data_IF_183508336181
#
_entry.id   IF_183508336181
#
_cell.length_a   1.000
_cell.length_b   1.000
_cell.length_c   1.000
_cell.angle_alpha   90.00
_cell.angle_beta   90.00
_cell.angle_gamma   90.00
#
_symmetry.space_group_name_H-M   'P 1'
#
loop_
_entity.id
_entity.type
_entity.pdbx_description
1 polymer ?
#
# COMPACT_ATOMS: atom_id res chain seq x y z
N UNK A 1 -25.22 4.13 -10.87
CA UNK A 1 -23.81 3.79 -10.02
C UNK A 1 -22.76 5.05 -10.33
N UNK A 2 -22.70 6.19 -9.99
CA UNK A 2 -21.76 7.01 -10.42
C UNK A 2 -20.22 6.70 -10.14
N UNK A 3 -19.34 5.93 -11.68
CA UNK A 3 -18.52 5.67 -11.32
C UNK A 3 -17.18 6.93 -10.07
N UNK A 4 -17.32 6.58 -8.98
CA UNK A 4 -16.33 7.47 -7.80
C UNK A 4 -14.98 7.09 -8.39
N UNK A 5 -14.57 8.19 -9.07
CA UNK A 5 -12.93 8.20 -9.90
C UNK A 5 -12.11 7.78 -8.43
N UNK A 6 -10.73 7.31 -8.90
CA UNK A 6 -9.66 7.37 -8.43
C UNK A 6 -9.38 8.45 -7.34
N UNK A 7 -9.47 8.84 -6.08
CA UNK A 7 -9.08 10.48 -5.63
C UNK A 7 -7.68 11.04 -5.93
N UNK A 8 -7.58 12.28 -6.22
CA UNK A 8 -6.71 12.91 -6.86
C UNK A 8 -6.55 14.26 -6.21
N UNK A 9 -5.68 14.89 -6.27
CA UNK A 9 -4.80 15.91 -5.80
C UNK A 9 -4.99 16.26 -4.02
N UNK A 10 -4.98 14.75 -3.39
CA UNK A 10 -5.25 14.23 -2.08
C UNK A 10 -3.82 14.12 -1.39
N UNK A 11 -3.80 13.55 -0.01
CA UNK A 11 -3.09 13.26 0.07
C UNK A 11 -3.31 12.12 1.62
N UNK A 12 -2.54 11.18 1.39
CA UNK A 12 -2.76 10.00 2.02
C UNK A 12 -1.81 9.32 3.09
N UNK A 13 -1.43 7.98 3.75
CA UNK A 13 -0.50 7.47 4.34
C UNK A 13 -0.44 6.01 3.34
N UNK A 14 0.68 5.57 3.74
CA UNK A 14 0.95 4.00 2.92
C UNK A 14 0.20 3.11 3.33
N UNK A 15 -0.03 3.37 5.27
CA UNK A 15 -0.71 2.44 6.47
C UNK A 15 -0.11 1.93 7.46
N UNK A 16 1.26 1.68 7.62
CA UNK A 16 1.53 1.23 8.84
C UNK A 16 2.58 2.65 9.51
N UNK A 17 1.93 2.81 10.95
CA UNK A 17 2.03 3.36 12.03
C UNK A 17 2.59 3.15 13.21
N UNK A 18 3.37 3.70 14.05
CA UNK A 18 4.01 3.45 14.87
C UNK A 18 3.56 3.57 16.55
N UNK A 19 4.17 2.76 17.15
CA UNK A 19 3.06 2.01 18.34
C UNK A 19 1.91 0.94 18.07
N UNK A 20 1.31 0.75 19.50
CA UNK A 20 0.09 -0.66 19.56
C UNK A 20 -0.78 0.18 19.73
N UNK A 21 -1.56 1.43 19.79
CA UNK A 21 -2.87 1.94 20.29
C UNK A 21 -3.42 2.47 19.29
N UNK A 22 -4.77 1.38 18.68
CA UNK A 22 -5.28 1.20 17.54
C UNK A 22 -6.30 2.83 17.56
N UNK A 23 -6.81 3.01 18.72
CA UNK A 23 -7.62 4.81 18.67
C UNK A 23 -6.98 5.81 18.08
N UNK A 24 -5.52 6.20 19.16
CA UNK A 24 -4.99 7.05 19.01
C UNK A 24 -4.71 7.32 17.51
N UNK A 25 -4.01 6.40 17.12
CA UNK A 25 -3.96 6.04 15.66
C UNK A 25 -4.28 6.22 14.36
N UNK A 26 -6.17 5.52 14.68
CA UNK A 26 -7.09 6.06 13.92
C UNK A 26 -7.69 7.09 13.78
N UNK A 27 -7.68 8.12 15.17
CA UNK A 27 -8.25 9.49 15.43
C UNK A 27 -7.04 10.36 14.92
N UNK A 28 -5.65 10.18 14.78
CA UNK A 28 -4.82 11.03 14.02
C UNK A 28 -4.95 11.23 12.54
N UNK A 29 -5.18 9.81 12.33
CA UNK A 29 -5.10 9.45 10.36
C UNK A 29 -6.65 10.23 10.13
N UNK A 30 -7.90 9.92 10.83
CA UNK A 30 -9.12 10.36 10.55
C UNK A 30 -8.62 11.84 10.22
N UNK A 31 -8.01 12.49 11.37
CA UNK A 31 -8.10 14.13 11.39
C UNK A 31 -7.23 14.85 10.51
N UNK A 32 -5.90 14.26 10.53
CA UNK A 32 -5.02 14.78 9.70
C UNK A 32 -4.89 14.57 7.81
N UNK A 33 -5.74 13.08 7.62
CA UNK A 33 -6.10 13.08 6.31
C UNK A 33 -7.51 13.23 6.29
N UNK A 34 -7.73 14.48 5.75
CA UNK A 34 -9.78 14.64 5.51
C UNK A 34 -10.07 14.36 4.37
N UNK A 35 -9.47 14.04 3.42
CA UNK A 35 -9.83 13.58 1.97
C UNK A 35 -9.59 11.98 1.58
N UNK A 36 -8.85 11.29 2.32
CA UNK A 36 -8.28 9.76 2.13
C UNK A 36 -7.51 9.32 3.52
N UNK A 37 -8.50 9.22 3.92
CA UNK A 37 -7.61 8.31 5.79
C UNK A 37 -7.53 6.91 5.13
N UNK A 38 -7.25 6.05 6.24
CA UNK A 38 -6.39 5.05 5.52
C UNK A 38 -7.03 3.98 6.98
N UNK A 39 -7.22 2.36 7.05
CA UNK A 39 -7.10 2.01 8.15
C UNK A 39 -5.42 1.83 8.30
N UNK A 40 -5.37 2.21 9.60
CA UNK A 40 -4.17 1.91 10.08
C UNK A 40 -3.54 0.49 10.53
N UNK A 41 -2.07 0.40 9.90
CA UNK A 41 -1.70 -1.02 10.21
C UNK A 41 -0.26 -0.68 11.70
N UNK A 42 -0.32 -1.54 12.32
CA UNK A 42 0.40 -1.13 14.07
C UNK A 42 0.92 -2.74 13.96
N UNK A 43 2.40 -2.72 13.23
CA UNK A 43 3.04 -3.79 12.79
C UNK A 43 3.72 -3.68 14.63
N UNK A 44 4.00 -3.05 15.36
CA UNK A 44 4.54 -2.67 17.12
C UNK A 44 3.64 -3.80 17.65
N UNK A 45 2.76 -4.36 17.65
CA UNK A 45 2.03 -5.13 18.53
C UNK A 45 2.29 -6.68 18.29
N UNK A 46 3.46 -7.13 17.40
CA UNK A 46 4.05 -8.09 16.91
C UNK A 46 3.69 -9.43 16.06
N UNK A 47 3.48 -10.62 16.48
CA UNK A 47 3.30 -11.89 15.32
C UNK A 47 1.65 -11.67 14.73
N UNK A 48 1.57 -11.51 13.95
CA UNK A 48 0.09 -11.76 13.09
C UNK A 48 0.06 -9.59 13.05
N UNK A 49 0.60 -8.76 13.81
CA UNK A 49 0.59 -7.44 13.14
C UNK A 49 0.99 -6.55 12.12
N UNK A 50 2.40 -7.57 11.89
CA UNK A 50 3.27 -6.93 10.57
C UNK A 50 2.77 -7.63 9.39
N UNK A 51 3.47 -6.53 8.66
CA UNK A 51 2.32 -6.79 7.03
C UNK A 51 2.18 -8.61 6.50
N UNK A 52 2.91 -9.20 6.74
CA UNK A 52 2.95 -10.99 6.05
C UNK A 52 1.55 -11.29 7.48
N UNK A 53 2.16 -11.04 8.26
CA UNK A 53 1.58 -11.68 9.54
C UNK A 53 -0.34 -11.50 9.73
N UNK A 54 -0.75 -10.09 8.89
CA UNK A 54 -1.93 -9.86 8.76
C UNK A 54 -2.40 -10.23 7.60
N UNK A 55 -1.49 -10.76 6.82
CA UNK A 55 -2.27 -11.43 5.82
C UNK A 55 -3.11 -12.88 6.32
N UNK A 56 -2.42 -13.31 7.47
CA UNK A 56 -3.34 -14.58 8.37
C UNK A 56 -4.88 -13.84 8.52
N UNK A 57 -5.11 -12.92 8.87
CA UNK A 57 -6.67 -12.32 8.97
C UNK A 57 -7.38 -12.36 7.75
N UNK A 58 -6.86 -12.49 6.44
CA UNK A 58 -7.59 -11.64 4.92
C UNK A 58 -7.54 -13.08 4.69
N UNK A 59 -6.38 -14.47 4.30
CA UNK A 59 -6.69 -15.56 3.56
C UNK A 59 -7.65 -16.55 4.14
N UNK A 60 -8.45 -16.84 3.02
CA UNK A 60 -9.43 -17.85 2.93
C UNK A 60 -9.12 -18.94 2.94
N UNK A 61 -9.42 -19.85 3.72
CA UNK A 61 -9.12 -21.58 3.80
C UNK A 61 -7.39 -21.76 3.65
N UNK A 62 -6.70 -20.62 3.73
CA UNK A 62 -5.26 -20.49 4.13
C UNK A 62 -4.60 -19.94 5.38
N UNK A 63 -4.71 -20.66 6.17
CA UNK A 63 -4.11 -20.56 7.29
C UNK A 63 -2.90 -20.58 7.79
N UNK A 64 -2.54 -18.97 8.05
CA UNK A 64 -1.18 -18.71 8.40
C UNK A 64 -0.60 -19.16 9.98
N UNK A 65 0.72 -19.97 9.99
CA UNK A 65 1.19 -20.01 11.54
C UNK A 65 2.53 -20.09 11.46
N UNK A 66 3.50 -20.03 12.70
CA UNK A 66 5.06 -19.16 12.14
C UNK A 66 5.99 -20.22 11.85
N UNK A 67 6.95 -19.93 11.28
CA UNK A 67 8.07 -20.73 11.07
C UNK A 67 9.57 -19.79 11.86
N UNK A 68 10.72 -21.09 11.48
CA UNK A 68 12.00 -19.89 12.18
C UNK A 68 12.51 -18.73 11.63
N UNK A 69 11.81 -18.68 10.35
CA UNK A 69 12.22 -18.19 9.55
C UNK A 69 10.80 -16.50 9.01
N UNK A 70 10.05 -16.90 9.74
CA UNK A 70 8.42 -16.01 9.21
C UNK A 70 7.49 -17.04 9.47
N UNK A 71 6.56 -16.35 8.23
CA UNK A 71 5.29 -17.38 8.56
C UNK A 71 5.67 -18.47 7.25
N UNK A 72 4.18 -19.22 7.82
CA UNK A 72 4.47 -20.82 6.59
C UNK A 72 2.89 -21.17 6.46
N UNK A 73 2.32 -21.77 5.57
CA UNK A 73 0.92 -22.10 5.15
C UNK A 73 0.74 -23.04 6.50
N UNK A 74 0.04 -23.30 7.30
CA UNK A 74 -0.70 -24.11 8.06
C UNK A 74 -2.10 -25.01 7.53
N UNK A 75 -2.01 -26.16 8.55
CA UNK A 75 -3.36 -26.86 8.31
C UNK A 75 -4.66 -26.51 8.72
N UNK A 76 -4.43 -25.91 9.68
CA UNK A 76 -5.31 -25.25 10.81
C UNK A 76 -5.39 -23.81 10.95
N UNK A 77 -6.20 -23.06 11.60
CA UNK A 77 -6.29 -21.98 12.49
C UNK A 77 -5.45 -21.79 13.55
N UNK A 78 -3.97 -21.54 13.80
CA UNK A 78 -3.27 -21.14 14.97
C UNK A 78 -3.56 -20.38 15.65
N UNK A 79 -2.41 -20.28 16.47
CA UNK A 79 -2.41 -18.48 17.37
C UNK A 79 -2.12 -17.45 16.71
N UNK A 80 -1.22 -17.64 15.60
CA UNK A 80 -0.88 -16.37 14.68
C UNK A 80 -2.39 -16.23 13.60
N UNK A 81 -3.03 -16.82 13.41
CA UNK A 81 -4.07 -16.48 12.80
C UNK A 81 -5.75 -15.78 13.74
N UNK A 82 -5.59 -16.51 14.75
CA UNK A 82 -6.33 -15.78 15.83
C UNK A 82 -5.91 -14.24 16.07
N UNK A 83 -5.02 -14.62 16.59
CA UNK A 83 -4.07 -13.08 16.93
C UNK A 83 -4.26 -11.82 15.53
N UNK A 84 -4.25 -12.07 14.63
CA UNK A 84 -4.15 -11.44 12.84
C UNK A 84 -5.46 -10.90 12.91
N UNK A 85 -6.40 -11.86 13.31
CA UNK A 85 -7.87 -11.57 13.60
C UNK A 85 -8.17 -10.61 14.71
N UNK A 86 -8.06 -11.12 15.63
CA UNK A 86 -8.10 -10.26 17.26
C UNK A 86 -7.41 -8.72 16.74
N UNK A 87 -6.42 -8.84 15.79
CA UNK A 87 -5.85 -7.34 15.82
C UNK A 87 -6.79 -6.70 14.79
N UNK A 88 -6.63 -6.99 13.72
CA UNK A 88 -7.74 -6.59 12.39
C UNK A 88 -8.92 -5.90 13.27
N UNK A 89 -9.83 -6.76 14.24
CA UNK A 89 -10.93 -6.33 14.71
C UNK A 89 -10.77 -5.26 15.19
N UNK A 90 -9.90 -4.84 16.26
CA UNK A 90 -9.63 -3.75 16.91
C UNK A 90 -9.37 -2.48 16.24
N UNK A 91 -8.37 -2.98 14.98
CA UNK A 91 -7.98 -1.59 14.42
C UNK A 91 -9.55 -1.38 13.22
N UNK A 92 -10.46 -2.09 12.91
CA UNK A 92 -11.63 -1.42 12.19
C UNK A 92 -12.81 -1.08 13.88
N UNK A 93 -12.60 -1.63 14.76
CA UNK A 93 -13.66 -1.13 15.96
C UNK A 93 -12.67 0.28 16.25
N UNK A 94 -11.47 0.80 16.00
CA UNK A 94 -11.03 1.80 16.11
C UNK A 94 -11.31 3.03 15.05
N UNK A 95 -11.34 2.27 13.77
CA UNK A 95 -11.60 3.31 12.50
C UNK A 95 -13.11 3.57 12.63
N UNK A 96 -13.87 3.20 12.98
CA UNK A 96 -15.56 2.88 12.92
C UNK A 96 -15.72 4.06 13.98
N UNK A 97 -14.99 4.03 15.07
CA UNK A 97 -15.07 5.15 16.45
C UNK A 97 -14.86 6.37 15.66
N UNK A 98 -13.44 6.04 15.34
CA UNK A 98 -12.63 7.58 14.44
C UNK A 98 -14.01 8.17 13.45
N UNK A 99 -14.51 7.25 12.89
CA UNK A 99 -14.92 7.63 11.66
C UNK A 99 -16.41 8.71 12.11
N UNK A 100 -17.07 7.74 12.79
CA UNK A 100 -18.41 7.94 13.64
C UNK A 100 -18.40 9.29 14.43
N UNK A 101 -17.04 9.45 14.94
CA UNK A 101 -16.45 10.81 15.83
C UNK A 101 -16.52 12.29 15.11
N UNK A 102 -16.04 11.51 13.48
CA UNK A 102 -15.21 13.11 12.58
C UNK A 102 -17.10 12.98 11.63
N UNK A 103 -18.01 12.27 12.05
CA UNK A 103 -19.29 12.59 11.37
C UNK A 103 -19.10 11.94 9.54
N UNK A 104 -18.50 11.01 9.43
CA UNK A 104 -18.27 10.81 8.00
C UNK A 104 -19.13 9.89 7.84
N UNK A 105 -20.26 8.52 8.55
CA UNK A 105 -20.74 7.60 8.14
C UNK A 105 -21.72 7.95 7.25
N UNK A 106 -21.53 7.22 6.36
CA UNK A 106 -22.45 6.98 5.29
C UNK A 106 -22.22 8.07 4.17
N UNK A 107 -20.99 8.98 4.04
CA UNK A 107 -20.73 9.87 3.11
C UNK A 107 -19.96 9.44 1.59
N UNK A 108 -19.99 9.48 0.70
CA UNK A 108 -18.97 9.69 -0.22
C UNK A 108 -17.88 9.77 -0.07
N UNK A 109 -17.27 10.35 0.85
CA UNK A 109 -16.05 10.42 1.40
C UNK A 109 -15.28 8.65 1.06
N UNK A 110 -14.17 8.24 0.10
CA UNK A 110 -13.57 7.46 0.29
C UNK A 110 -12.60 7.17 1.70
N UNK A 111 -12.43 5.53 1.66
CA UNK A 111 -11.68 5.45 2.89
C UNK A 111 -10.68 4.67 2.52
N UNK A 112 -9.32 4.72 2.35
CA UNK A 112 -8.59 3.33 1.61
C UNK A 112 -8.27 2.29 3.01
N UNK A 113 -7.73 1.23 2.10
CA UNK A 113 -7.45 -0.04 3.08
C UNK A 113 -6.52 -0.40 2.39
N UNK A 114 -5.54 -1.13 3.39
CA UNK A 114 -4.19 -1.70 2.11
C UNK A 114 -4.05 -3.15 2.62
N UNK A 115 -3.42 -4.03 1.96
CA UNK A 115 -3.20 -5.48 2.23
C UNK A 115 -1.46 -5.76 1.37
N UNK A 116 -0.80 -6.72 1.88
CA UNK A 116 0.50 -6.95 1.20
C UNK A 116 -0.23 -7.74 0.21
N UNK A 117 0.34 -7.33 -0.87
CA UNK A 117 0.66 -7.89 -2.49
C UNK A 117 1.06 -9.17 -2.36
N UNK A 118 0.04 -9.82 -3.90
CA UNK A 118 0.02 -11.70 -4.10
C UNK A 118 2.01 -12.13 -4.24
N UNK A 119 2.70 -11.10 -4.78
CA UNK A 119 3.91 -11.66 -5.02
C UNK A 119 4.77 -11.34 -3.85
N UNK A 120 4.61 -10.09 -3.18
CA UNK A 120 5.60 -10.08 -1.79
C UNK A 120 5.02 -11.16 -0.97
N UNK A 121 3.88 -11.62 -0.58
CA UNK A 121 3.19 -12.45 0.22
C UNK A 121 3.51 -13.99 -0.60
N UNK A 122 3.86 -14.43 -1.41
CA UNK A 122 4.42 -15.78 -1.70
C UNK A 122 5.59 -15.83 -1.81
N UNK A 123 6.96 -14.62 -1.83
CA UNK A 123 8.02 -14.32 -1.68
C UNK A 123 8.52 -14.12 -0.26
N UNK A 124 7.43 -14.43 0.54
CA UNK A 124 7.61 -14.44 2.47
C UNK A 124 7.11 -15.79 2.86
N UNK A 125 6.12 -16.28 1.95
CA UNK A 125 5.29 -17.51 3.16
C UNK A 125 6.08 -18.95 3.09
N UNK A 126 6.06 -19.35 3.58
CA UNK A 126 6.62 -20.60 3.28
C UNK A 126 5.62 -21.87 3.44
N UNK A 127 5.51 -22.72 2.36
CA UNK A 127 4.82 -24.17 2.43
C UNK A 127 5.15 -25.02 3.44
N UNK A 128 4.91 -26.34 3.22
CA UNK A 128 5.46 -26.91 4.47
C UNK A 128 6.24 -27.87 4.07
N UNK A 129 6.86 -27.83 3.34
CA UNK A 129 8.55 -28.17 2.95
C UNK A 129 9.17 -27.20 3.37
N UNK A 130 9.15 -26.09 3.55
CA UNK A 130 10.22 -24.94 3.95
C UNK A 130 10.29 -24.14 2.50
N UNK A 131 9.75 -24.86 1.62
CA UNK A 131 9.85 -23.73 0.16
C UNK A 131 9.23 -22.47 0.31
N UNK A 132 9.72 -21.55 -0.04
CA UNK A 132 8.75 -20.42 -0.66
C UNK A 132 7.44 -20.68 -1.61
N UNK A 133 6.25 -19.94 -1.69
CA UNK A 133 5.00 -20.38 -2.01
C UNK A 133 5.17 -19.92 -3.70
N UNK A 134 6.26 -18.95 -3.45
CA UNK A 134 6.98 -18.41 -4.84
C UNK A 134 7.41 -19.61 -5.57
N UNK A 135 8.35 -20.19 -5.26
CA UNK A 135 8.40 -21.40 -6.33
C UNK A 135 7.52 -22.44 -6.36
N UNK A 136 6.40 -22.22 -6.32
CA UNK A 136 5.61 -23.13 -6.62
C UNK A 136 4.43 -22.54 -7.51
N UNK A 137 4.04 -22.37 -8.33
CA UNK A 137 3.02 -22.43 -9.52
C UNK A 137 1.63 -22.43 -8.84
N UNK A 138 1.48 -23.48 -8.34
CA UNK A 138 0.05 -23.71 -7.84
C UNK A 138 -0.48 -23.23 -6.40
N UNK A 139 0.88 -23.30 -5.80
CA UNK A 139 0.85 -22.22 -4.81
C UNK A 139 0.93 -20.99 -4.80
N UNK A 140 1.45 -20.43 -5.59
CA UNK A 140 1.50 -18.82 -5.71
C UNK A 140 0.00 -18.57 -6.10
N UNK A 141 -0.44 -19.50 -7.12
CA UNK A 141 -2.00 -18.65 -7.61
C UNK A 141 -2.64 -19.22 -6.37
N UNK A 142 -3.05 -19.87 -5.94
CA UNK A 142 -3.63 -20.57 -4.37
C UNK A 142 -4.00 -19.51 -3.64
N UNK A 143 -2.87 -18.70 -3.12
CA UNK A 143 -2.36 -17.78 -2.16
C UNK A 143 -2.60 -16.14 -2.65
N UNK A 144 -2.58 -16.02 -4.02
CA UNK A 144 -3.11 -14.91 -4.62
C UNK A 144 -4.48 -15.11 -4.90
N UNK A 145 -5.67 -16.41 -5.46
CA UNK A 145 -6.91 -16.26 -5.54
C UNK A 145 -7.16 -16.14 -3.85
N UNK A 146 -6.60 -16.81 -2.97
CA UNK A 146 -7.32 -16.86 -1.37
C UNK A 146 -7.15 -15.28 -0.53
N UNK A 147 -5.83 -14.65 -1.24
CA UNK A 147 -5.64 -13.28 -0.69
C UNK A 147 -6.85 -12.52 -1.52
N UNK A 148 -6.92 -12.32 -2.64
CA UNK A 148 -8.16 -11.40 -3.43
C UNK A 148 -9.18 -11.39 -2.52
N UNK A 149 -9.87 -12.98 -2.97
CA UNK A 149 -11.42 -13.17 -2.15
C UNK A 149 -11.42 -12.43 -0.99
N UNK A 150 -10.00 -12.71 0.07
CA UNK A 150 -9.92 -12.45 1.27
C UNK A 150 -10.28 -10.92 1.76
N UNK A 151 -9.24 -10.11 0.73
CA UNK A 151 -9.20 -8.64 0.58
C UNK A 151 -10.64 -8.12 0.21
N UNK A 152 -11.46 -8.58 -0.93
CA UNK A 152 -13.31 -8.41 -1.58
C UNK A 152 -13.94 -8.49 -0.34
N UNK A 153 -13.46 -9.81 0.42
CA UNK A 153 -14.70 -9.56 1.78
C UNK A 153 -14.13 -8.44 2.82
N UNK A 154 -13.08 -7.90 3.35
CA UNK A 154 -12.36 -7.23 3.75
C UNK A 154 -12.89 -5.65 3.18
N UNK A 155 -13.03 -5.26 1.93
CA UNK A 155 -13.50 -4.21 1.64
C UNK A 155 -15.14 -4.31 1.84
N UNK A 156 -15.95 -5.21 1.51
CA UNK A 156 -17.59 -4.93 1.77
C UNK A 156 -17.50 -4.92 3.41
N UNK A 157 -16.78 -5.63 4.36
CA UNK A 157 -17.27 -5.52 6.14
C UNK A 157 -16.43 -4.02 5.80
N UNK A 158 -15.23 -3.18 5.67
CA UNK A 158 -15.31 -2.10 5.83
C UNK A 158 -16.32 -0.76 5.11
N UNK A 159 -17.34 -1.15 3.51
CA UNK A 159 -18.17 -0.73 3.17
C UNK A 159 -19.22 -0.49 4.37
N UNK A 160 -19.68 -1.63 4.98
CA UNK A 160 -20.66 -2.37 5.65
C UNK A 160 -20.54 -1.26 7.04
N UNK A 161 -19.68 -1.22 7.46
CA UNK A 161 -19.52 -0.14 8.93
C UNK A 161 -19.47 1.45 8.53
N UNK A 162 -18.16 1.24 7.95
CA UNK A 162 -18.46 3.23 7.77
C UNK A 162 -19.23 3.49 6.59
N UNK A 163 -19.99 3.06 5.73
CA UNK A 163 -21.14 3.24 4.97
C UNK A 163 -20.04 4.55 3.78
N UNK A 164 -19.11 4.15 3.81
CA UNK A 164 -18.16 4.49 2.79
C UNK A 164 -17.64 3.98 1.63
N UNK A 165 -16.87 4.56 0.22
CA UNK A 165 -16.77 3.90 -0.59
C UNK A 165 -15.29 2.93 -0.49
N UNK A 166 -14.89 1.97 -0.40
CA UNK A 166 -13.31 1.53 -0.41
C UNK A 166 -12.33 2.09 -1.38
N UNK A 167 -11.32 2.08 -1.94
CA UNK A 167 -10.70 1.71 -2.43
C UNK A 167 -8.78 0.98 -1.94
N UNK A 168 -8.83 -0.07 -2.38
CA UNK A 168 -7.42 -0.92 -1.92
C UNK A 168 -5.87 -0.58 -2.45
N UNK A 169 -5.08 -0.77 -1.53
CA UNK A 169 -3.59 -0.69 -1.82
C UNK A 169 -2.73 -2.34 -1.67
N UNK A 170 -2.57 -2.56 -2.95
CA UNK A 170 -1.83 -3.55 -2.55
C UNK A 170 -0.28 -3.10 -2.80
N UNK A 171 0.41 -3.85 -1.69
CA UNK A 171 2.16 -3.19 -0.93
C UNK A 171 2.90 -4.15 -1.82
N UNK A 172 3.69 -3.98 -2.59
CA UNK A 172 4.88 -5.17 -3.57
C UNK A 172 5.67 -4.40 -3.50
N UNK A 173 7.09 -4.49 -1.95
CA UNK A 173 7.67 -4.18 -1.83
C UNK A 173 8.95 -5.29 -2.33
N UNK A 174 8.45 -6.29 -2.66
CA UNK A 174 9.46 -7.35 -3.04
C UNK A 174 9.52 -7.62 -4.59
N UNK A 175 8.52 -7.15 -5.08
CA UNK A 175 8.56 -7.04 -6.70
C UNK A 175 9.51 -6.51 -7.55
N UNK A 176 10.32 -6.05 -7.18
CA UNK A 176 11.91 -6.00 -7.84
C UNK A 176 12.58 -7.17 -7.87
N UNK A 177 12.77 -7.48 -6.33
CA UNK A 177 13.57 -8.72 -5.84
C UNK A 177 13.01 -10.41 -6.96
N UNK A 178 11.71 -10.60 -6.57
CA UNK A 178 10.77 -11.43 -7.42
C UNK A 178 11.65 -11.70 -8.49
N UNK A 179 11.50 -10.48 -9.36
CA UNK A 179 11.66 -10.43 -11.43
C UNK A 179 12.93 -10.54 -10.95
N UNK A 180 13.83 -9.90 -10.40
CA UNK A 180 15.63 -10.55 -10.78
C UNK A 180 15.69 -12.11 -10.05
N UNK A 181 14.88 -12.42 -9.20
CA UNK A 181 15.60 -13.30 -8.56
C UNK A 181 16.28 -13.50 -7.19
N UNK A 182 16.37 -12.62 -7.16
CA UNK A 182 17.30 -11.81 -5.81
C UNK A 182 17.27 -11.77 -4.51
N UNK A 183 15.76 -12.70 -4.69
CA UNK A 183 15.23 -13.05 -3.02
C UNK A 183 16.48 -13.63 -2.15
N UNK A 184 16.95 -13.64 -1.04
CA UNK A 184 17.58 -14.50 -0.30
C UNK A 184 16.80 -15.62 0.08
N UNK A 185 17.74 -16.77 0.10
CA UNK A 185 16.88 -18.23 0.31
C UNK A 185 16.80 -18.46 1.72
N UNK A 186 16.40 -19.31 2.34
CA UNK A 186 16.11 -19.95 2.99
C UNK A 186 17.78 -20.79 3.70
N UNK A 187 18.20 -20.65 3.13
CA UNK A 187 19.60 -21.37 2.85
C UNK A 187 20.67 -20.36 0.85
N UNK A 188 21.62 -20.48 1.66
CA UNK A 188 22.71 -19.99 0.02
C UNK A 188 21.59 -20.79 -1.03
N UNK A 189 22.19 -22.45 -0.75
CA UNK A 189 21.63 -22.92 -2.20
C UNK A 189 20.26 -23.01 -2.68
N UNK A 190 19.13 -22.37 -2.28
CA UNK A 190 17.90 -22.48 -2.04
C UNK A 190 17.10 -20.89 -2.60
N UNK A 191 17.74 -20.22 -2.88
CA UNK A 191 17.29 -18.54 -3.54
C UNK A 191 16.14 -18.94 -4.70
N UNK A 192 14.98 -18.37 -4.07
CA UNK A 192 13.83 -18.64 -5.27
C UNK A 192 14.82 -18.08 -7.06
N UNK A 193 14.28 -18.44 -7.85
CA UNK A 193 14.59 -17.97 -8.89
C UNK A 193 13.76 -16.75 -9.64
N UNK A 194 14.08 -16.17 -10.42
CA UNK A 194 13.02 -14.99 -10.58
C UNK A 194 12.40 -15.54 -11.20
N UNK A 195 10.93 -14.86 -11.09
CA UNK A 195 9.98 -15.35 -11.89
C UNK A 195 9.62 -14.17 -13.05
N UNK A 196 9.47 -15.14 -14.25
CA UNK A 196 8.99 -14.02 -15.61
C UNK A 196 8.34 -13.11 -15.36
N UNK A 197 8.32 -12.43 -15.91
CA UNK A 197 7.46 -10.73 -15.94
C UNK A 197 5.99 -11.09 -16.51
N UNK A 198 5.74 -12.21 -17.40
CA UNK A 198 4.07 -12.51 -17.57
C UNK A 198 3.50 -13.23 -16.61
N UNK A 199 4.20 -14.27 -16.17
CA UNK A 199 3.51 -14.40 -14.95
C UNK A 199 3.33 -13.69 -13.76
N UNK A 200 4.27 -12.99 -13.24
CA UNK A 200 4.25 -11.80 -12.47
C UNK A 200 3.00 -11.10 -12.49
N UNK A 201 2.59 -10.80 -13.64
CA UNK A 201 2.07 -9.50 -14.56
C UNK A 201 0.65 -10.71 -14.25
N UNK A 202 0.35 -11.48 -14.67
CA UNK A 202 -1.26 -12.60 -14.95
C UNK A 202 -1.02 -12.27 -13.28
N UNK A 203 -0.79 -13.29 -12.06
CA UNK A 203 -0.99 -12.81 -10.98
C UNK A 203 -1.65 -11.47 -10.07
N UNK A 204 -0.85 -10.77 -10.13
CA UNK A 204 -1.33 -9.20 -10.40
C UNK A 204 -2.62 -8.50 -10.82
N UNK A 205 -2.35 -8.64 -11.91
CA UNK A 205 -3.83 -8.52 -13.06
C UNK A 205 -5.22 -9.28 -12.68
N UNK A 206 -4.72 -10.95 -11.91
CA UNK A 206 -6.34 -11.73 -11.27
C UNK A 206 -6.47 -11.15 -10.16
N UNK A 207 -5.57 -10.77 -9.52
CA UNK A 207 -5.74 -10.25 -8.13
C UNK A 207 -6.81 -8.93 -7.66
N UNK A 208 -6.10 -7.84 -8.46
CA UNK A 208 -6.52 -6.40 -9.40
C UNK A 208 -8.00 -6.78 -9.93
N UNK A 209 -8.14 -7.37 -10.75
CA UNK A 209 -9.37 -7.98 -11.35
C UNK A 209 -10.69 -8.22 -10.05
N UNK A 210 -10.09 -9.19 -9.33
CA UNK A 210 -11.35 -10.25 -8.50
C UNK A 210 -11.26 -8.96 -7.31
N UNK A 211 -10.94 -7.56 -7.05
CA UNK A 211 -10.87 -7.30 -5.59
C UNK A 211 -12.09 -6.21 -6.24
N UNK A 212 -12.74 -6.04 -7.38
CA UNK A 212 -13.86 -5.27 -7.26
C UNK A 212 -13.89 -3.66 -7.24
N UNK A 213 -13.12 -2.91 -6.89
CA UNK A 213 -12.91 -1.86 -6.03
C UNK A 213 -11.88 -0.92 -6.88
N UNK A 214 -11.83 0.28 -6.62
CA UNK A 214 -10.65 1.15 -6.91
C UNK A 214 -9.25 0.36 -6.35
N UNK A 215 -8.35 0.21 -7.32
CA UNK A 215 -6.67 -0.52 -6.76
C UNK A 215 -5.53 0.42 -7.16
N UNK A 216 -4.65 0.65 -5.76
CA UNK A 216 -3.61 1.06 -6.05
C UNK A 216 -1.96 0.08 -5.56
N UNK A 217 -1.10 0.51 -6.93
CA UNK A 217 -0.34 -0.76 -6.13
C UNK A 217 1.33 0.59 -6.35
N UNK A 218 1.42 0.10 -4.45
CA UNK A 218 2.64 0.65 -4.23
C UNK A 218 3.95 -0.57 -4.18
N UNK A 219 4.98 0.37 -4.84
CA UNK A 219 6.35 -0.39 -4.61
C UNK A 219 7.30 0.74 -4.44
N UNK A 220 7.52 0.46 -3.71
CA UNK A 220 8.57 1.16 -2.62
C UNK A 220 10.25 0.49 -2.76
N UNK A 221 10.25 -0.55 -4.33
CA UNK A 221 11.77 -0.98 -4.51
C UNK A 221 12.65 0.04 -4.90
N UNK A 222 13.88 -0.45 -4.99
CA UNK A 222 14.47 0.76 -6.01
C UNK A 222 14.51 0.15 -7.05
N UNK A 223 14.64 1.13 -8.19
CA UNK A 223 13.91 0.81 -9.68
C UNK A 223 13.04 -0.17 -9.99
N UNK A 224 11.92 0.38 -9.39
CA UNK A 224 10.54 0.11 -9.05
C UNK A 224 10.03 -0.77 -11.29
N UNK A 225 9.85 -1.84 -11.19
CA UNK A 225 9.13 -2.33 -12.51
C UNK A 225 8.04 -1.44 -12.77
N UNK A 226 8.02 -0.57 -13.22
CA UNK A 226 7.23 0.87 -13.63
C UNK A 226 6.24 -0.06 -14.58
N UNK A 227 6.66 -0.11 -16.17
CA UNK A 227 5.76 -0.71 -17.14
C UNK A 227 4.96 -1.91 -16.71
N UNK A 228 5.29 -2.97 -15.89
CA UNK A 228 4.65 -3.87 -15.31
C UNK A 228 3.41 -2.99 -14.34
N UNK A 229 3.62 -2.50 -13.74
CA UNK A 229 3.10 -1.42 -12.77
C UNK A 229 2.09 -1.00 -13.68
N UNK A 230 2.35 0.01 -14.58
CA UNK A 230 1.42 0.45 -15.64
C UNK A 230 0.21 -0.94 -16.71
N UNK A 231 0.92 -1.69 -16.66
CA UNK A 231 -0.41 -3.04 -17.30
C UNK A 231 -1.37 -3.70 -16.16
N UNK A 232 -0.80 -3.38 -15.23
CA UNK A 232 -1.42 -4.44 -13.86
C UNK A 232 -2.66 -4.77 -13.66
N UNK A 233 -3.53 -3.16 -14.40
CA UNK A 233 -4.99 -2.83 -14.02
C UNK A 233 -5.39 -2.27 -13.06
N UNK A 234 -3.76 -1.84 -12.15
CA UNK A 234 -3.85 -0.54 -11.07
C UNK A 234 -4.98 0.54 -11.61
N UNK A 235 -5.54 1.23 -10.79
CA UNK A 235 -5.75 2.94 -11.23
C UNK A 235 -4.92 3.64 -10.86
N UNK A 236 -3.92 3.33 -9.55
CA UNK A 236 -2.87 3.84 -9.59
C UNK A 236 -1.71 3.46 -9.38
N UNK A 237 -0.62 4.03 -9.26
CA UNK A 237 0.83 3.47 -9.01
C UNK A 237 1.13 4.34 -8.00
N UNK A 238 2.18 3.51 -6.78
CA UNK A 238 2.87 4.25 -5.57
C UNK A 238 4.29 4.11 -5.58
N UNK A 239 5.02 5.29 -6.22
CA UNK A 239 6.08 5.13 -6.00
C UNK A 239 6.61 6.35 -5.25
N UNK A 240 8.56 5.68 -4.32
CA UNK A 240 8.74 6.70 -3.67
C UNK A 240 9.40 7.33 -4.92
N UNK A 241 9.65 8.90 -4.71
CA UNK A 241 10.24 9.77 -6.00
C UNK A 241 11.35 9.80 -5.57
N UNK A 242 11.80 9.41 -4.19
CA UNK A 242 13.36 9.51 -3.93
C UNK A 242 14.44 8.74 -4.51
N UNK A 243 13.81 7.37 -5.05
CA UNK A 243 14.31 6.10 -5.54
C UNK A 243 14.50 6.27 -7.22
N UNK A 244 13.68 7.03 -7.86
CA UNK A 244 13.35 6.98 -9.09
C UNK A 244 14.77 7.27 -9.71
N UNK A 245 15.47 6.86 -10.62
CA UNK A 245 16.19 7.33 -11.01
C UNK A 245 16.09 8.18 -12.90
N UNK A 246 17.06 8.75 -13.96
CA UNK A 246 16.37 9.11 -15.13
C UNK A 246 16.11 7.96 -15.95
N UNK A 247 16.41 6.80 -15.62
CA UNK A 247 15.99 5.69 -16.77
C UNK A 247 14.65 5.26 -16.30
N UNK A 248 14.47 5.65 -15.40
CA UNK A 248 12.48 5.43 -14.53
C UNK A 248 11.84 6.26 -15.36
N UNK A 249 11.98 7.59 -15.76
CA UNK A 249 11.01 8.40 -15.52
C UNK A 249 10.37 8.29 -17.09
N UNK A 250 10.59 7.93 -18.49
CA UNK A 250 10.12 7.44 -19.34
C UNK A 250 8.96 6.92 -19.28
N UNK A 251 9.00 5.56 -18.09
CA UNK A 251 8.07 4.65 -17.92
C UNK A 251 6.94 5.53 -17.24
N UNK A 252 7.28 6.29 -16.31
CA UNK A 252 6.28 7.31 -15.44
C UNK A 252 6.17 8.10 -16.08
N UNK A 253 6.37 8.40 -17.14
CA UNK A 253 5.54 9.29 -18.31
C UNK A 253 4.36 8.82 -19.33
N UNK A 254 4.67 7.12 -19.66
CA UNK A 254 3.81 6.26 -20.46
C UNK A 254 2.52 5.70 -19.77
N UNK A 255 2.98 6.12 -17.91
CA UNK A 255 1.75 5.47 -16.82
C UNK A 255 0.88 6.41 -16.76
N UNK A 256 1.47 7.81 -16.84
CA UNK A 256 0.61 8.86 -17.12
C UNK A 256 -0.32 9.42 -17.91
N UNK A 257 0.08 9.30 -19.00
CA UNK A 257 -0.25 8.87 -20.84
C UNK A 257 -1.33 8.13 -21.18
N UNK A 258 -1.10 7.02 -20.09
CA UNK A 258 -1.94 6.28 -20.34
C UNK A 258 -3.37 6.37 -19.05
N UNK A 259 -3.25 7.30 -18.59
CA UNK A 259 -4.20 7.81 -17.65
C UNK A 259 -4.35 7.45 -16.31
N UNK A 260 -2.86 6.39 -16.22
CA UNK A 260 -3.21 5.81 -14.57
C UNK A 260 -2.88 7.53 -13.49
N UNK A 261 -2.88 7.35 -12.34
CA UNK A 261 -3.29 8.07 -11.39
C UNK A 261 -1.42 7.92 -10.85
N UNK A 262 -0.45 8.53 -9.96
CA UNK A 262 0.15 8.46 -8.99
C UNK A 262 0.24 8.76 -7.67
N UNK A 263 0.48 7.47 -7.18
CA UNK A 263 0.93 7.57 -5.56
C UNK A 263 2.25 8.22 -5.45
N UNK A 264 2.51 9.31 -4.86
CA UNK A 264 3.59 9.94 -4.80
C UNK A 264 4.67 10.24 -3.86
N UNK A 265 5.16 9.24 -3.53
CA UNK A 265 5.98 9.39 -2.03
C UNK A 265 6.91 10.79 -1.91
N UNK A 266 6.78 12.15 -1.41
CA UNK A 266 7.03 13.35 -1.60
C UNK A 266 7.79 13.78 0.24
N UNK A 267 6.93 12.92 1.13
CA UNK A 267 7.34 13.00 2.35
C UNK A 267 8.25 12.25 3.41
N UNK A 268 9.39 12.29 3.72
CA UNK A 268 10.59 11.41 4.25
C UNK A 268 9.62 10.50 5.71
N UNK A 269 10.03 9.41 5.28
CA UNK A 269 9.27 8.59 6.34
C UNK A 269 10.33 8.56 8.19
N UNK A 270 11.69 8.85 8.11
CA UNK A 270 12.72 9.52 8.79
C UNK A 270 12.54 10.91 8.99
N UNK A 271 12.44 11.25 10.27
CA UNK A 271 12.62 12.79 10.48
C UNK A 271 13.70 12.89 10.28
N UNK A 272 13.86 14.37 8.97
CA UNK A 272 14.61 15.19 9.05
C UNK A 272 15.00 16.25 10.20
N UNK A 273 16.48 16.47 9.73
CA UNK A 273 17.18 17.19 10.52
C UNK A 273 16.54 18.49 11.15
N UNK A 274 15.91 18.75 9.41
CA UNK A 274 15.44 20.69 9.46
C UNK A 274 14.22 19.89 8.72
N UNK A 275 12.76 20.52 9.31
CA UNK A 275 11.67 19.94 8.80
C UNK A 275 11.69 20.85 7.47
N UNK A 276 11.26 20.71 6.20
CA UNK A 276 10.93 20.73 5.00
C UNK A 276 9.99 21.39 4.73
N UNK A 277 9.87 22.70 4.60
CA UNK A 277 8.06 23.57 4.11
C UNK A 277 7.79 22.68 2.91
N UNK A 278 6.48 22.49 2.39
CA UNK A 278 5.45 22.15 1.90
C UNK A 278 6.34 22.52 -0.03
N UNK A 279 6.95 23.90 -0.17
CA UNK A 279 7.57 24.13 -1.05
C UNK A 279 9.29 23.06 -1.60
N UNK A 280 9.90 22.63 -0.61
CA UNK A 280 10.82 21.82 -0.60
C UNK A 280 10.55 20.18 -0.76
N UNK A 281 9.10 20.06 -0.35
CA UNK A 281 8.68 18.59 -0.30
C UNK A 281 7.95 18.59 -1.59
N UNK A 282 7.15 19.63 -2.27
CA UNK A 282 6.40 19.33 -3.50
C UNK A 282 7.10 19.71 -4.66
N UNK A 283 8.72 20.18 -4.72
CA UNK A 283 9.53 20.75 -5.59
C UNK A 283 10.48 19.52 -6.47
N UNK A 284 10.44 18.06 -5.64
CA UNK A 284 10.58 16.94 -6.88
C UNK A 284 9.64 16.44 -7.61
N UNK A 285 8.49 16.45 -7.23
CA UNK A 285 7.13 16.08 -7.99
C UNK A 285 6.68 17.72 -9.32
N UNK A 286 7.21 18.52 -8.97
CA UNK A 286 6.99 20.06 -9.89
C UNK A 286 8.00 19.69 -10.96
N UNK A 287 9.30 19.26 -10.43
CA UNK A 287 10.64 18.67 -11.30
C UNK A 287 10.02 17.75 -12.41
N UNK A 288 9.42 16.45 -11.77
CA UNK A 288 9.27 15.39 -12.57
C UNK A 288 8.37 15.76 -13.40
N UNK A 289 7.14 16.23 -13.40
CA UNK A 289 5.99 16.96 -14.11
C UNK A 289 6.93 17.88 -15.52
N UNK A 290 7.40 18.94 -15.13
CA UNK A 290 7.76 19.53 -15.57
C UNK A 290 9.09 19.13 -16.89
N UNK A 291 9.76 17.94 -16.49
CA UNK A 291 10.43 17.45 -17.38
C UNK A 291 9.79 16.38 -17.78
N UNK A 292 8.86 15.51 -17.85
CA UNK A 292 8.19 14.97 -18.59
C UNK A 292 7.41 15.65 -19.67
N UNK A 293 7.23 16.84 -19.22
CA UNK A 293 6.38 18.16 -20.13
C UNK A 293 5.08 18.00 -19.75
N UNK A 294 4.41 17.63 -18.90
CA UNK A 294 2.63 17.39 -18.44
C UNK A 294 2.80 19.21 -17.99
N UNK A 295 1.55 19.35 -17.95
CA UNK A 295 1.29 20.59 -17.57
C UNK A 295 1.12 20.50 -15.97
N UNK A 296 1.00 21.73 -15.27
CA UNK A 296 2.00 21.42 -13.75
C UNK A 296 0.29 21.14 -13.06
N UNK A 297 -0.94 21.69 -13.72
CA UNK A 297 -2.38 20.82 -13.35
C UNK A 297 -2.42 19.39 -12.95
N UNK A 298 -1.55 18.39 -13.78
CA UNK A 298 -1.09 16.69 -13.73
C UNK A 298 -1.27 16.61 -12.21
N UNK A 299 -0.71 17.44 -11.05
CA UNK A 299 -0.16 17.33 -9.91
C UNK A 299 -1.90 17.44 -8.91
N UNK A 300 -2.42 18.29 -9.50
CA UNK A 300 -3.86 18.14 -9.14
C UNK A 300 -5.12 16.85 -9.31
N UNK A 301 -4.64 16.58 -10.78
CA UNK A 301 -5.38 16.16 -11.46
C UNK A 301 -5.52 14.99 -11.44
N UNK A 302 -3.81 14.28 -11.36
CA UNK A 302 -3.40 13.04 -11.10
C UNK A 302 -2.80 12.21 -10.22
N UNK A 303 -2.31 13.30 -9.19
CA UNK A 303 -1.20 12.76 -8.25
C UNK A 303 -2.09 12.82 -6.60
N UNK A 304 -2.11 11.50 -5.98
CA UNK A 304 -1.99 11.61 -4.56
C UNK A 304 -0.69 11.63 -3.94
N UNK A 305 -0.57 13.04 -2.77
CA UNK A 305 1.08 12.80 -2.15
C UNK A 305 0.50 12.08 -0.71
N UNK A 306 1.87 11.19 -0.62
CA UNK A 306 1.89 10.37 0.60
C UNK A 306 3.12 10.26 1.15
N UNK A 307 3.74 10.07 2.23
CA UNK A 307 4.95 9.57 2.67
C UNK A 307 5.91 8.78 1.89
N UNK A 308 7.04 8.41 1.67
CA UNK A 308 8.03 7.45 0.60
C UNK A 308 7.69 6.07 0.87
N UNK A 309 7.25 6.27 2.00
CA UNK A 309 6.60 4.43 2.84
C UNK A 309 5.85 4.42 3.73
N UNK A 310 5.37 3.47 4.31
CA UNK A 310 4.84 3.20 5.69
C UNK A 310 5.95 4.05 7.26
N UNK A 311 4.62 4.32 7.86
CA UNK A 311 5.63 4.91 8.93
C UNK A 311 5.77 4.26 10.74
N UNK A 312 5.70 2.76 10.46
CA UNK A 312 6.01 2.08 11.18
C UNK A 312 7.10 2.17 12.20
N UNK A 313 8.56 2.76 11.61
CA UNK A 313 9.57 3.01 12.21
C UNK A 313 9.82 4.18 12.71
N UNK A 314 9.28 5.07 12.15
CA UNK A 314 9.30 6.83 12.58
C UNK A 314 9.01 6.88 14.41
N UNK A 315 8.93 8.23 14.85
CA UNK A 315 8.53 8.50 15.96
C UNK A 315 6.78 9.21 15.51
N UNK A 316 5.94 8.82 16.86
CA UNK A 316 5.32 9.05 16.77
C UNK A 316 4.34 10.94 16.45
N UNK A 317 5.71 11.96 16.78
CA UNK A 317 5.59 13.11 16.68
C UNK A 317 5.79 13.36 15.37
N UNK A 318 6.53 12.76 14.15
CA UNK A 318 7.24 13.16 12.96
C UNK A 318 5.67 12.82 12.07
N UNK A 319 5.49 11.23 12.39
CA UNK A 319 4.42 10.36 11.89
C UNK A 319 3.22 11.43 11.76
N UNK A 320 2.85 12.40 12.52
CA UNK A 320 1.58 12.84 12.41
C UNK A 320 2.18 13.99 11.80
N UNK A 321 3.05 14.60 11.83
CA UNK A 321 3.79 15.80 11.25
C UNK A 321 3.96 15.50 9.73
N UNK A 322 4.41 14.49 9.32
CA UNK A 322 4.95 13.95 7.88
C UNK A 322 3.10 13.73 7.04
N UNK A 323 1.93 13.13 8.26
CA UNK A 323 0.67 13.25 7.17
C UNK A 323 0.10 14.91 7.03
N UNK A 324 0.22 15.81 7.88
CA UNK A 324 0.62 17.19 8.00
C UNK A 324 1.05 17.93 6.73
N UNK A 325 2.51 17.67 6.50
CA UNK A 325 2.64 17.85 5.70
C UNK A 325 2.42 17.73 4.04
N UNK A 326 2.38 16.24 3.94
CA UNK A 326 1.73 15.67 2.95
C UNK A 326 0.29 16.68 2.51
N UNK A 327 -0.72 16.54 3.11
CA UNK A 327 -1.95 17.62 3.25
C UNK A 327 -1.70 18.73 2.37
N UNK A 328 -0.96 19.32 3.38
CA UNK A 328 -0.30 20.84 2.90
C UNK A 328 0.33 20.91 1.48
N UNK A 329 1.20 19.83 1.02
CA UNK A 329 1.59 19.69 -0.32
C UNK A 329 0.28 19.76 -1.52
N UNK A 330 -0.70 18.59 -0.99
CA UNK A 330 -1.62 18.30 -1.56
C UNK A 330 -2.55 19.71 -2.23
N UNK A 331 -2.76 19.77 -1.17
CA UNK A 331 -3.79 21.30 -1.06
C UNK A 331 -2.88 22.35 -2.03
N UNK A 332 -1.35 22.48 -1.59
CA UNK A 332 -1.44 23.02 -2.73
C UNK A 332 -1.05 22.89 -4.54
N UNK A 333 -0.95 21.75 -4.32
CA UNK A 333 -1.54 21.57 -6.02
C UNK A 333 -2.53 21.89 -5.96
N UNK A 334 -3.47 21.58 -5.00
CA UNK A 334 -5.28 21.77 -5.93
C UNK A 334 -5.45 23.05 -5.82
N UNK A 335 -4.34 23.81 -4.95
CA UNK A 335 -4.41 25.63 -5.12
C UNK A 335 -4.07 25.90 -6.26
N UNK A 336 -3.15 25.01 -7.06
CA UNK A 336 -2.36 25.62 -8.66
C UNK A 336 -1.21 26.78 -7.64
N UNK A 337 -0.42 26.39 -6.23
CA UNK A 337 0.03 27.51 -6.04
C UNK A 337 1.67 27.52 -7.16
N UNK A 338 1.86 28.91 -7.19
CA UNK A 338 2.96 29.05 -7.75
C UNK A 338 4.11 28.74 -7.30
N UNK A 339 5.34 27.69 -7.93
CA UNK A 339 6.45 27.02 -8.05
C UNK A 339 7.86 27.93 -8.36
N UNK A 340 8.16 28.93 -7.60
CA UNK A 340 9.33 29.71 -8.26
C UNK A 340 10.61 28.83 -8.28
#
# INVERSE_FOLDING_TARGET
MTETGFPVGVATGIGSWPGDDAREAAAVVVGELPQLPHLVELPGRGIGADMIGRAAALLVDLPLDTSTTGYRVAQRPGPVTRAARDHLARDLDALEEAWEVAGRRGTDQPVKVQAVGPLTLASQVELFGGHRALTDPGALRDLAESLSEGVRAHVAEVERRLGSPVLVQFDEPALRSVLDGSLTGVSILQAPRALPEPEALAVLQDAIGSVGVPVLVHCCAASPPVDLLRRSGAQAVGLDLSVLRAADLDGVGELLEDGLNLALGLVPTAAPERIPGWRDLARPAVTLVDRLGFPRTTLADRVVVTPTCGLAAAGAKWSRQSLRAASEVARAFAEGAEFG
#
